data_IF_262268254838
#
_entry.id   IF_262268254838
#
_cell.length_a   1.000
_cell.length_b   1.000
_cell.length_c   1.000
_cell.angle_alpha   90.00
_cell.angle_beta   90.00
_cell.angle_gamma   90.00
#
_symmetry.space_group_name_H-M   'P 1'
#
loop_
_entity.id
_entity.type
_entity.pdbx_description
1 polymer ?
#
# COMPACT_ATOMS: atom_id res chain seq x y z
N UNK A 1 25.85 3.43 1.44
CA UNK A 1 24.84 3.62 1.29
C UNK A 1 24.19 4.18 -0.14
N UNK A 2 23.07 3.58 -0.77
CA UNK A 2 22.49 4.04 -1.94
C UNK A 2 21.23 4.87 -1.15
N UNK A 3 21.29 6.19 -1.28
CA UNK A 3 20.03 6.76 -0.87
C UNK A 3 18.86 7.21 -2.11
N UNK A 4 19.74 7.34 -3.13
CA UNK A 4 19.10 7.86 -4.27
C UNK A 4 19.15 6.75 -5.55
N UNK A 5 18.04 7.06 -6.59
CA UNK A 5 18.16 5.69 -7.25
C UNK A 5 17.50 6.42 -8.85
N UNK A 6 18.09 7.01 -9.80
CA UNK A 6 17.62 7.17 -10.82
C UNK A 6 16.85 6.29 -11.75
N UNK A 7 15.41 6.44 -12.15
CA UNK A 7 14.79 5.66 -12.86
C UNK A 7 14.51 6.30 -14.24
N UNK A 8 15.05 7.52 -14.13
CA UNK A 8 14.60 8.49 -15.34
C UNK A 8 13.34 8.30 -16.27
N UNK A 9 12.21 7.92 -15.48
CA UNK A 9 10.84 8.02 -16.11
C UNK A 9 10.19 9.26 -15.92
N UNK A 10 9.67 10.03 -16.54
CA UNK A 10 8.40 10.89 -16.58
C UNK A 10 6.94 10.54 -17.12
N UNK A 11 6.07 11.72 -16.34
CA UNK A 11 4.90 11.46 -17.23
C UNK A 11 3.95 9.79 -16.14
N UNK A 12 3.41 9.39 -17.01
CA UNK A 12 2.36 8.17 -16.38
C UNK A 12 3.11 6.94 -16.00
N UNK A 13 4.14 6.80 -16.70
CA UNK A 13 5.13 5.94 -15.79
C UNK A 13 6.21 6.20 -14.41
N UNK A 14 5.83 7.31 -14.23
CA UNK A 14 6.61 7.76 -12.97
C UNK A 14 5.31 7.44 -11.92
N UNK A 15 3.93 7.69 -11.93
CA UNK A 15 2.89 7.32 -11.50
C UNK A 15 2.71 5.87 -11.25
N UNK A 16 2.57 5.02 -12.06
CA UNK A 16 3.25 3.50 -12.23
C UNK A 16 4.46 2.76 -11.21
N UNK A 17 5.39 3.74 -11.48
CA UNK A 17 6.72 3.27 -10.43
C UNK A 17 6.53 3.97 -9.22
N UNK A 18 5.80 5.09 -8.98
CA UNK A 18 5.61 4.96 -7.42
C UNK A 18 4.39 4.18 -6.77
N UNK A 19 3.23 3.98 -7.01
CA UNK A 19 2.41 2.60 -6.85
C UNK A 19 2.80 1.10 -6.35
N UNK A 20 3.96 1.21 -7.76
CA UNK A 20 4.66 -0.50 -7.95
C UNK A 20 5.59 -0.43 -6.71
N UNK A 21 6.63 0.77 -6.14
CA UNK A 21 7.24 0.80 -5.02
C UNK A 21 6.47 0.92 -3.96
N UNK A 22 5.60 1.78 -3.57
CA UNK A 22 4.45 1.61 -2.74
C UNK A 22 4.24 0.28 -2.52
N UNK A 23 3.59 -0.36 -3.52
CA UNK A 23 2.91 -2.04 -3.24
C UNK A 23 4.25 -2.95 -2.90
N UNK A 24 5.65 -2.66 -3.58
CA UNK A 24 6.91 -3.86 -2.86
C UNK A 24 7.02 -3.41 -1.42
N UNK A 25 6.49 -2.60 -1.13
CA UNK A 25 6.99 -2.00 0.79
C UNK A 25 6.00 -1.92 1.28
N UNK A 26 4.54 -2.08 0.96
CA UNK A 26 3.19 -2.08 1.90
C UNK A 26 3.23 -0.87 2.31
N UNK A 27 4.22 0.21 1.88
CA UNK A 27 3.69 1.40 2.14
C UNK A 27 2.75 2.54 0.97
N UNK A 28 2.15 3.61 1.92
CA UNK A 28 0.93 4.42 0.79
C UNK A 28 1.82 5.44 0.18
N UNK A 29 1.32 5.73 -0.73
CA UNK A 29 1.64 6.47 -1.77
C UNK A 29 0.49 7.56 -2.14
N UNK A 30 1.36 9.12 -1.65
CA UNK A 30 0.25 9.75 -2.04
C UNK A 30 1.22 11.49 -2.64
N UNK A 31 0.50 11.40 -4.15
CA UNK A 31 0.84 12.58 -4.60
C UNK A 31 0.63 13.93 -4.19
N UNK A 32 2.21 14.60 -4.12
CA UNK A 32 1.96 15.83 -3.45
C UNK A 32 2.01 16.99 -4.39
N UNK A 33 1.09 18.04 -4.57
CA UNK A 33 0.35 19.20 -5.44
C UNK A 33 1.93 19.92 -5.17
N UNK A 34 1.60 21.01 -5.59
CA UNK A 34 1.92 22.44 -5.86
C UNK A 34 2.76 22.49 -4.49
N UNK A 35 3.94 23.03 -4.21
CA UNK A 35 4.67 23.63 -5.40
C UNK A 35 5.70 22.07 -5.87
N UNK A 36 5.52 20.78 -5.22
CA UNK A 36 6.89 19.85 -5.77
C UNK A 36 6.54 18.96 -6.54
N UNK A 37 4.77 18.68 -6.71
CA UNK A 37 4.75 17.22 -8.04
C UNK A 37 5.17 16.31 -7.62
N UNK A 38 6.17 15.96 -6.21
CA UNK A 38 6.53 14.89 -6.34
C UNK A 38 5.82 13.69 -5.71
N UNK A 39 5.96 12.18 -5.52
CA UNK A 39 5.12 11.40 -4.69
C UNK A 39 5.46 10.70 -3.77
N UNK A 40 4.87 10.74 -2.48
CA UNK A 40 5.90 10.47 -1.24
C UNK A 40 5.22 9.25 -1.18
N UNK A 41 5.88 7.88 -0.56
CA UNK A 41 5.44 6.60 -0.32
C UNK A 41 6.61 6.08 1.00
N UNK A 42 5.45 6.36 1.90
CA UNK A 42 6.06 6.81 3.35
C UNK A 42 6.85 7.93 3.94
N UNK A 43 7.58 8.27 3.90
CA UNK A 43 8.92 8.67 3.94
C UNK A 43 9.60 9.15 2.88
N UNK A 44 9.73 7.77 2.20
CA UNK A 44 10.51 8.08 1.14
C UNK A 44 9.55 9.20 -0.40
N UNK A 45 10.44 9.66 -1.26
CA UNK A 45 10.23 10.42 -2.27
C UNK A 45 10.58 10.60 -3.64
N UNK A 46 9.57 10.15 -4.68
CA UNK A 46 9.87 10.72 -5.81
C UNK A 46 9.70 11.35 -6.58
N UNK A 47 10.58 12.45 -6.85
CA UNK A 47 10.67 14.09 -7.60
C UNK A 47 9.82 13.77 -9.13
N UNK A 48 9.72 15.12 -9.32
CA UNK A 48 9.47 14.76 -10.77
C UNK A 48 10.43 14.27 -12.45
N UNK A 49 11.37 14.57 -11.47
CA UNK A 49 12.72 13.92 -12.30
C UNK A 49 12.56 12.19 -12.88
N UNK A 50 11.95 11.61 -12.18
CA UNK A 50 11.83 10.31 -11.47
C UNK A 50 12.81 9.94 -10.62
N UNK A 51 13.65 10.61 -9.69
CA UNK A 51 14.94 9.80 -8.90
C UNK A 51 14.13 9.82 -7.73
N UNK A 52 13.96 8.70 -7.21
CA UNK A 52 13.65 8.13 -6.02
C UNK A 52 14.53 8.25 -5.09
N UNK A 53 14.23 9.11 -3.83
CA UNK A 53 15.12 9.41 -2.89
C UNK A 53 14.30 8.38 -1.47
N UNK A 54 15.45 7.15 -0.96
CA UNK A 54 14.93 6.54 -0.31
C UNK A 54 15.23 7.06 1.16
N UNK A 55 13.89 6.78 1.89
CA UNK A 55 14.57 7.58 3.47
C UNK A 55 15.12 6.53 4.48
N UNK A 56 16.12 7.20 5.22
CA UNK A 56 16.50 6.32 6.02
C UNK A 56 16.27 5.17 6.51
N UNK A 57 14.82 4.87 6.94
CA UNK A 57 14.14 3.61 7.59
C UNK A 57 14.13 2.59 6.48
N UNK A 58 14.21 2.51 4.93
CA UNK A 58 14.62 1.87 4.21
C UNK A 58 16.09 1.04 4.17
N UNK A 59 15.55 -0.04 5.08
CA UNK A 59 17.42 -0.89 4.97
C UNK A 59 17.42 -1.57 3.53
N UNK A 60 18.65 -1.36 3.34
CA UNK A 60 18.85 -2.17 2.01
C UNK A 60 18.97 -3.37 1.05
N UNK A 61 17.58 -4.37 1.97
CA UNK A 61 17.56 -5.80 1.49
C UNK A 61 15.99 -5.00 0.34
N UNK A 62 14.91 -4.37 0.97
CA UNK A 62 13.65 -3.71 0.31
C UNK A 62 14.20 -2.73 -0.79
N UNK A 63 15.53 -1.91 -0.73
CA UNK A 63 16.15 -1.37 -2.11
C UNK A 63 16.44 -2.26 -3.17
N UNK A 64 17.64 -3.47 -2.54
CA UNK A 64 17.76 -4.34 -3.53
C UNK A 64 17.09 -4.99 -4.43
N UNK A 65 15.31 -5.24 -3.93
CA UNK A 65 14.42 -5.48 -4.42
C UNK A 65 13.63 -4.59 -5.35
N UNK A 66 13.56 -3.44 -5.40
CA UNK A 66 13.12 -2.04 -6.20
C UNK A 66 14.23 -2.22 -6.85
N UNK A 67 15.90 -1.99 -6.84
CA UNK A 67 16.49 -2.10 -8.05
C UNK A 67 16.60 -2.75 -8.62
N UNK A 68 15.88 -4.45 -8.44
CA UNK A 68 16.07 -5.33 -9.56
C UNK A 68 15.06 -5.71 -10.04
N UNK A 69 13.92 -5.58 -9.65
CA UNK A 69 12.36 -5.09 -10.17
C UNK A 69 12.41 -4.01 -11.03
N UNK A 70 12.64 -2.62 -11.02
CA UNK A 70 12.22 -1.55 -11.27
C UNK A 70 13.60 -1.49 -12.59
N UNK A 71 14.56 -1.52 -12.22
CA UNK A 71 16.08 -0.84 -12.79
C UNK A 71 16.26 -1.72 -14.06
N UNK A 72 16.17 -3.32 -13.46
CA UNK A 72 16.60 -4.33 -14.86
C UNK A 72 15.49 -4.28 -16.06
N UNK A 73 14.84 -3.95 -16.28
CA UNK A 73 13.63 -3.82 -17.20
C UNK A 73 12.71 -4.50 -16.79
N UNK A 74 11.77 -4.88 -16.28
CA UNK A 74 10.34 -5.78 -16.06
C UNK A 74 9.50 -4.44 -16.34
N UNK A 75 8.70 -5.06 -17.18
CA UNK A 75 7.45 -3.79 -17.54
C UNK A 75 6.91 -3.46 -16.30
N UNK A 76 6.47 -2.39 -15.85
CA UNK A 76 5.41 -2.25 -14.80
C UNK A 76 4.00 -2.50 -15.19
N UNK A 77 3.43 -3.88 -14.75
CA UNK A 77 2.01 -4.25 -15.04
C UNK A 77 1.13 -3.45 -14.28
N UNK A 78 0.26 -3.17 -14.74
CA UNK A 78 -0.39 -2.01 -14.84
C UNK A 78 -1.04 -1.92 -13.40
N UNK A 79 -0.78 -1.19 -12.23
CA UNK A 79 -1.13 -0.74 -11.46
C UNK A 79 -1.48 0.67 -11.62
N UNK A 80 -2.52 0.63 -12.00
CA UNK A 80 -3.77 2.20 -12.54
C UNK A 80 -4.90 1.01 -11.18
N UNK A 81 -4.20 1.47 -10.01
CA UNK A 81 -5.26 1.84 -8.96
C UNK A 81 -5.91 3.60 -8.85
N UNK A 82 -7.14 3.46 -9.41
CA UNK A 82 -7.83 5.38 -9.62
C UNK A 82 -7.35 6.08 -8.30
N UNK A 83 -7.45 6.88 -8.56
CA UNK A 83 -6.45 8.02 -7.89
C UNK A 83 -7.93 8.76 -6.74
N UNK A 84 -8.82 7.93 -6.61
CA UNK A 84 -10.23 8.66 -5.77
C UNK A 84 -10.54 7.34 -4.86
N UNK A 85 -9.97 6.42 -4.44
CA UNK A 85 -10.27 5.65 -3.34
C UNK A 85 -8.72 5.15 -3.05
N UNK A 86 -7.82 6.03 -2.14
CA UNK A 86 -7.21 5.60 -0.98
C UNK A 86 -8.63 5.44 -0.02
N UNK A 87 -9.48 4.19 -0.71
CA UNK A 87 -9.97 3.95 0.68
C UNK A 87 -9.08 2.52 1.18
N UNK A 88 -9.34 3.46 2.68
CA UNK A 88 -8.23 2.88 3.65
C UNK A 88 -8.63 1.21 3.67
N UNK A 89 -7.26 0.47 3.37
CA UNK A 89 -7.70 -1.20 3.66
C UNK A 89 -7.63 -1.73 4.36
N UNK A 90 -9.25 -1.58 5.01
CA UNK A 90 -10.11 -2.62 6.08
C UNK A 90 -10.30 -3.36 5.81
N UNK A 91 -10.22 -4.04 4.51
CA UNK A 91 -10.48 -4.95 3.62
C UNK A 91 -10.36 -6.49 4.06
N UNK A 92 -10.83 -6.98 5.30
CA UNK A 92 -10.51 -8.59 5.62
C UNK A 92 -10.96 -9.36 4.41
N UNK A 93 -10.22 -9.92 3.53
CA UNK A 93 -10.63 -11.27 2.54
C UNK A 93 -9.85 -12.55 3.37
N UNK A 94 -11.13 -13.39 2.94
CA UNK A 94 -10.67 -15.34 3.17
C UNK A 94 -10.98 -15.75 2.35
N UNK A 95 -10.38 -16.64 1.47
CA UNK A 95 -10.65 -17.46 0.35
C UNK A 95 -10.80 -19.23 0.55
N UNK A 96 -11.50 -19.34 0.36
CA UNK A 96 -12.39 -20.78 0.66
C UNK A 96 -12.76 -21.64 -0.57
N UNK A 97 -12.41 -22.96 -0.94
CA UNK A 97 -12.84 -23.42 -2.16
C UNK A 97 -15.04 -23.52 -2.01
N UNK A 98 -15.19 -23.42 -3.44
CA UNK A 98 -16.65 -22.84 -3.34
C UNK A 98 -17.25 -24.65 -3.52
N UNK A 99 -16.11 -25.95 -3.46
CA UNK A 99 -16.81 -26.93 -3.25
C UNK A 99 -16.92 -27.36 -1.65
N UNK A 100 -16.63 -26.43 -0.55
CA UNK A 100 -17.07 -27.01 0.62
C UNK A 100 -18.71 -26.32 1.28
N UNK A 101 -19.09 -25.60 0.23
CA UNK A 101 -20.37 -25.08 0.18
C UNK A 101 -21.45 -25.32 -0.54
N UNK A 102 -22.55 -25.95 -0.02
CA UNK A 102 -23.76 -25.71 -0.90
C UNK A 102 -24.52 -24.45 -0.82
N UNK A 103 -25.33 -24.03 -1.45
CA UNK A 103 -26.05 -23.13 -1.94
C UNK A 103 -26.81 -22.43 -0.55
N UNK A 104 -27.29 -23.16 0.12
CA UNK A 104 -28.49 -22.71 1.66
C UNK A 104 -27.22 -22.57 2.39
N UNK A 105 -25.79 -23.30 2.57
CA UNK A 105 -25.01 -22.56 3.96
C UNK A 105 -24.70 -21.49 2.62
N UNK A 106 -23.93 -21.23 2.03
CA UNK A 106 -23.66 -19.56 1.03
C UNK A 106 -24.32 -18.56 1.38
N UNK A 107 -26.18 -19.32 1.57
CA UNK A 107 -26.81 -18.17 2.20
C UNK A 107 -26.89 -17.58 3.54
N UNK A 108 -26.70 -18.86 4.05
CA UNK A 108 -26.78 -18.68 5.84
C UNK A 108 -25.36 -17.83 6.04
N UNK A 109 -23.85 -18.04 5.26
CA UNK A 109 -22.60 -17.45 5.26
C UNK A 109 -23.19 -16.10 5.17
N UNK A 110 -23.93 -15.27 4.35
CA UNK A 110 -24.15 -14.18 4.12
C UNK A 110 -25.04 -13.68 4.98
N UNK A 111 -25.70 -14.06 5.63
CA UNK A 111 -26.80 -13.52 6.86
C UNK A 111 -26.03 -13.37 8.06
N UNK A 112 -24.95 -14.47 8.45
CA UNK A 112 -24.07 -14.56 9.12
C UNK A 112 -23.13 -13.38 9.32
N UNK A 113 -22.52 -12.84 8.33
CA UNK A 113 -21.96 -12.11 7.40
C UNK A 113 -22.40 -10.38 8.04
N UNK A 114 -23.28 -10.50 7.39
CA UNK A 114 -24.52 -9.36 7.76
C UNK A 114 -24.81 -9.29 8.93
N UNK A 115 -25.00 -10.07 9.82
CA UNK A 115 -25.86 -9.81 11.32
C UNK A 115 -24.02 -9.66 12.15
N UNK A 116 -22.75 -9.72 11.50
CA UNK A 116 -21.59 -9.89 12.58
C UNK A 116 -20.33 -8.52 11.60
N UNK A 117 -20.81 -8.35 10.65
CA UNK A 117 -20.30 -7.65 10.39
C UNK A 117 -19.64 -6.33 11.28
N UNK A 118 -20.61 -5.45 11.90
CA UNK A 118 -20.60 -4.58 12.74
C UNK A 118 -19.90 -4.95 14.19
N UNK A 119 -19.48 -6.37 14.43
CA UNK A 119 -18.82 -6.32 15.50
C UNK A 119 -17.17 -6.34 15.10
N UNK A 120 -17.02 -6.93 14.15
CA UNK A 120 -15.78 -7.06 13.35
C UNK A 120 -15.37 -5.47 12.84
N UNK A 121 -16.06 -4.72 12.51
CA UNK A 121 -15.75 -3.80 12.54
C UNK A 121 -15.65 -2.76 13.80
N UNK A 122 -16.38 -2.98 14.31
CA UNK A 122 -16.19 -2.20 15.86
C UNK A 122 -14.72 -2.35 16.67
N UNK A 123 -14.81 -3.95 17.20
CA UNK A 123 -13.48 -4.86 16.78
C UNK A 123 -11.70 -3.84 16.48
N UNK A 124 -11.82 -3.96 15.13
CA UNK A 124 -11.14 -3.47 14.49
C UNK A 124 -10.77 -1.87 14.64
N UNK A 125 -11.71 -0.80 14.66
CA UNK A 125 -11.34 0.37 15.00
C UNK A 125 -11.06 0.41 17.04
N UNK A 126 -12.10 -0.40 17.51
CA UNK A 126 -11.22 0.01 19.23
C UNK A 126 -9.14 -0.78 19.02
N UNK A 127 -9.07 -1.67 17.99
CA UNK A 127 -7.68 -2.44 18.14
C UNK A 127 -6.87 -1.23 17.75
N UNK A 128 -7.48 -0.30 16.34
CA UNK A 128 -6.56 0.00 15.49
C UNK A 128 -6.12 1.72 16.21
N UNK A 129 -7.14 2.54 17.45
CA UNK A 129 -7.38 2.97 18.20
C UNK A 129 -6.51 2.92 19.35
N UNK A 130 -6.37 1.48 19.67
CA UNK A 130 -5.62 1.45 20.71
C UNK A 130 -4.18 1.37 20.53
N UNK A 131 -4.19 0.75 19.34
CA UNK A 131 -2.58 0.40 18.82
C UNK A 131 -1.39 2.34 19.11
N UNK A 132 -2.80 3.18 17.82
CA UNK A 132 -2.25 4.22 17.79
C UNK A 132 -1.65 4.86 19.18
N UNK A 133 -2.77 4.81 20.28
CA UNK A 133 -2.32 5.64 21.70
C UNK A 133 -1.59 5.02 22.48
N UNK A 134 -0.88 3.68 21.81
CA UNK A 134 0.40 3.38 22.58
C UNK A 134 1.19 3.28 22.21
N UNK A 135 1.58 3.53 20.65
CA UNK A 135 2.49 4.68 19.75
C UNK A 135 3.55 5.88 20.10
N UNK A 136 2.04 6.83 20.70
CA UNK A 136 2.33 7.63 20.98
C UNK A 136 2.84 7.82 22.89
N UNK A 137 2.16 6.84 23.57
CA UNK A 137 3.16 6.72 24.35
C UNK A 137 4.35 6.11 24.82
N UNK A 138 4.97 5.37 23.51
CA UNK A 138 6.26 4.59 23.58
C UNK A 138 7.24 6.34 23.37
N UNK A 139 7.26 6.92 22.94
CA UNK A 139 7.53 8.68 22.57
C UNK A 139 7.80 9.23 23.59
N UNK A 140 8.81 9.02 24.69
CA UNK A 140 9.05 9.89 25.76
C UNK A 140 10.29 9.07 26.70
#
# INVERSE_FOLDING_TARGET
MITEIDFKVIGEERKKLAYAIGETLGLPVKYTKTPRFDYMIGESILDKKGVFQASNEITESPLDLIIERFYTGEPLQNAIQSEDEIIEQNVLSISVPRSMFTDDKLENLQKLIEGKQTLAVHILQYFAKFCILCTEMTDT
#
